data_IF_374862545739
#
_entry.id   IF_374862545739
#
_cell.length_a   1.000
_cell.length_b   1.000
_cell.length_c   1.000
_cell.angle_alpha   90.00
_cell.angle_beta   90.00
_cell.angle_gamma   90.00
#
_symmetry.space_group_name_H-M   'P 1'
#
loop_
_entity.id
_entity.type
_entity.pdbx_description
1 polymer ?
#
# COMPACT_ATOMS: atom_id res chain seq x y z
N UNK A 1 -27.84 -9.96 15.49
CA UNK A 1 -26.42 -9.80 15.88
C UNK A 1 -26.06 -8.66 15.00
N UNK A 2 -25.25 -7.40 15.12
CA UNK A 2 -25.53 -6.65 14.51
C UNK A 2 -24.26 -6.50 13.56
N UNK A 3 -24.45 -6.32 12.28
CA UNK A 3 -23.62 -6.21 11.29
C UNK A 3 -22.72 -5.02 11.21
N UNK A 4 -21.72 -5.06 11.84
CA UNK A 4 -20.85 -3.80 11.81
C UNK A 4 -20.65 -3.70 10.32
N UNK A 5 -21.50 -2.30 9.26
CA UNK A 5 -20.84 -2.37 8.38
C UNK A 5 -20.11 -1.18 8.65
N UNK A 6 -18.94 -1.89 8.50
CA UNK A 6 -17.92 -0.47 8.35
C UNK A 6 -18.63 0.55 6.76
N UNK A 7 -18.40 1.63 7.68
CA UNK A 7 -18.50 2.03 6.70
C UNK A 7 -17.18 2.56 5.59
N UNK A 8 -16.72 2.02 5.41
CA UNK A 8 -15.72 2.34 4.45
C UNK A 8 -15.55 3.48 3.56
N UNK A 9 -14.99 4.57 3.35
CA UNK A 9 -15.39 5.49 2.84
C UNK A 9 -14.54 5.04 1.29
N UNK A 10 -15.69 5.12 0.98
CA UNK A 10 -15.89 4.45 -0.70
C UNK A 10 -15.34 5.98 -1.71
N UNK A 11 -14.58 6.82 -1.15
CA UNK A 11 -14.09 7.91 -1.94
C UNK A 11 -12.61 7.76 -2.10
N UNK A 12 -11.57 7.33 -1.12
CA UNK A 12 -10.67 7.00 -1.13
C UNK A 12 -10.12 5.56 -2.32
N UNK A 13 -10.15 5.99 -3.56
CA UNK A 13 -9.62 4.87 -4.49
C UNK A 13 -8.61 4.83 -4.25
N UNK A 14 -7.67 6.43 -4.38
CA UNK A 14 -6.56 6.63 -4.55
C UNK A 14 -5.41 5.62 -3.80
N UNK A 15 -5.60 5.03 -2.04
CA UNK A 15 -4.78 4.24 -1.38
C UNK A 15 -4.91 2.59 -2.12
N UNK A 16 -5.70 1.88 -2.27
CA UNK A 16 -6.07 0.98 -3.32
C UNK A 16 -5.34 1.03 -4.30
N UNK A 17 -5.72 1.66 -5.19
CA UNK A 17 -4.91 2.18 -6.59
C UNK A 17 -3.46 1.94 -6.49
N UNK A 18 -2.70 2.36 -5.29
CA UNK A 18 -1.31 2.10 -4.78
C UNK A 18 -0.54 0.71 -4.52
N UNK A 19 -1.63 0.24 -3.46
CA UNK A 19 -1.36 -1.46 -3.24
C UNK A 19 -1.61 -2.02 -4.31
N UNK A 20 -2.61 -1.55 -5.38
CA UNK A 20 -2.35 -2.85 -6.42
C UNK A 20 -1.45 -3.09 -7.21
N UNK A 21 -0.71 -1.67 -7.53
CA UNK A 21 0.19 -1.21 -8.47
C UNK A 21 1.32 -1.76 -7.68
N UNK A 22 1.61 -1.58 -6.51
CA UNK A 22 2.55 -2.24 -5.58
C UNK A 22 2.54 -4.02 -5.83
N UNK A 23 2.12 -4.88 -5.54
CA UNK A 23 2.03 -5.85 -5.77
C UNK A 23 2.13 -6.42 -7.49
N UNK A 24 1.40 -5.30 -8.09
CA UNK A 24 1.31 -5.86 -9.83
C UNK A 24 2.86 -5.47 -10.31
N UNK A 25 3.86 -4.37 -9.34
CA UNK A 25 4.67 -4.42 -9.85
C UNK A 25 6.18 -5.86 -9.27
N UNK A 26 5.62 -6.60 -7.87
CA UNK A 26 6.29 -7.55 -7.52
C UNK A 26 5.95 -8.59 -8.17
N UNK A 27 4.22 -8.46 -8.32
CA UNK A 27 4.54 -10.22 -9.15
C UNK A 27 5.17 -9.94 -10.23
N UNK A 28 4.72 -9.27 -11.32
CA UNK A 28 5.39 -8.40 -12.88
C UNK A 28 7.20 -8.89 -12.90
N UNK A 29 7.29 -8.17 -11.75
CA UNK A 29 8.88 -7.81 -11.47
C UNK A 29 8.77 -6.53 -12.94
N UNK A 30 8.24 -6.06 -12.84
CA UNK A 30 8.57 -4.47 -14.07
C UNK A 30 7.71 -3.69 -13.59
N UNK A 31 7.83 -2.36 -13.98
CA UNK A 31 7.07 -0.99 -13.80
C UNK A 31 6.36 -1.31 -14.88
N UNK A 32 6.49 -1.82 -15.62
CA UNK A 32 5.47 -1.31 -16.62
C UNK A 32 4.34 -2.29 -16.89
N UNK A 33 2.70 -2.26 -16.59
CA UNK A 33 1.58 -2.91 -16.82
C UNK A 33 0.85 -2.04 -17.64
N UNK A 34 0.99 -3.15 -19.05
CA UNK A 34 -0.11 -2.87 -19.70
C UNK A 34 -2.04 -2.40 -18.91
N UNK A 35 -3.14 -1.61 -19.73
CA UNK A 35 -4.07 -1.64 -19.85
C UNK A 35 -4.96 -2.77 -18.89
N UNK A 36 -4.04 -3.70 -20.02
CA UNK A 36 -4.80 -5.19 -18.94
C UNK A 36 -4.54 -5.68 -17.92
N UNK A 37 -3.34 -5.83 -17.83
CA UNK A 37 -3.06 -6.71 -16.51
C UNK A 37 -3.02 -5.32 -15.37
N UNK A 38 -3.83 -3.81 -15.54
CA UNK A 38 -4.28 -3.30 -14.41
C UNK A 38 -5.44 -3.24 -14.64
N UNK A 39 -6.61 -3.26 -15.70
CA UNK A 39 -7.90 -3.41 -15.03
C UNK A 39 -8.32 -5.05 -14.65
N UNK A 40 -7.73 -5.85 -14.48
CA UNK A 40 -7.14 -7.04 -13.33
C UNK A 40 -6.96 -6.78 -12.26
N UNK A 41 -6.44 -5.70 -11.95
CA UNK A 41 -5.98 -5.45 -10.20
C UNK A 41 -7.26 -4.55 -10.33
N UNK A 42 -7.35 -3.45 -10.56
CA UNK A 42 -8.78 -2.69 -10.19
C UNK A 42 -9.60 -2.42 -11.11
N UNK A 43 -10.10 -3.16 -11.76
CA UNK A 43 -11.54 -3.44 -12.27
C UNK A 43 -12.08 -3.02 -13.64
N UNK A 44 -11.63 -1.41 -14.10
CA UNK A 44 -11.27 -0.70 -15.27
C UNK A 44 -9.78 0.29 -15.59
N UNK A 45 -9.48 -0.26 -17.09
CA UNK A 45 -8.19 0.99 -17.53
C UNK A 45 -8.57 2.32 -17.06
N UNK A 46 -9.71 2.88 -16.60
CA UNK A 46 -10.19 3.81 -16.30
C UNK A 46 -9.87 4.68 -15.22
N UNK A 47 -9.58 3.32 -13.73
CA UNK A 47 -9.78 3.34 -12.73
C UNK A 47 -8.83 4.42 -11.83
N UNK A 48 -7.31 4.08 -12.18
CA UNK A 48 -6.58 5.26 -11.88
C UNK A 48 -6.27 6.36 -12.08
N UNK A 49 -6.69 6.64 -13.77
CA UNK A 49 -6.71 7.97 -13.72
C UNK A 49 -7.49 8.95 -13.58
N UNK A 50 -8.66 8.54 -12.82
CA UNK A 50 -9.37 9.65 -12.48
C UNK A 50 -8.80 9.96 -10.91
N UNK A 51 -7.80 9.44 -10.16
CA UNK A 51 -7.12 9.56 -8.75
C UNK A 51 -5.51 9.95 -9.16
N UNK A 52 -4.94 10.00 -10.47
CA UNK A 52 -3.82 10.16 -11.01
C UNK A 52 -3.90 10.67 -12.19
N UNK A 53 -2.90 11.44 -12.96
CA UNK A 53 -2.87 12.46 -14.11
C UNK A 53 -2.11 11.35 -14.60
N UNK A 54 -1.22 10.32 -14.21
CA UNK A 54 -0.71 9.12 -15.58
C UNK A 54 -0.24 8.11 -14.48
N UNK A 55 0.38 7.32 -15.45
CA UNK A 55 1.09 6.56 -14.94
C UNK A 55 2.06 6.84 -13.76
N UNK A 56 2.78 7.85 -14.06
CA UNK A 56 4.77 8.04 -13.42
C UNK A 56 3.54 8.71 -11.71
N UNK A 57 2.86 9.58 -11.56
CA UNK A 57 1.96 10.40 -10.85
C UNK A 57 1.87 8.85 -9.64
N UNK A 58 1.12 7.96 -10.63
CA UNK A 58 0.76 6.44 -9.56
C UNK A 58 2.19 5.85 -9.25
N UNK A 59 2.85 5.75 -9.74
CA UNK A 59 4.46 4.84 -9.68
C UNK A 59 5.06 6.09 -8.44
N UNK A 60 5.03 7.75 -8.49
CA UNK A 60 5.26 8.26 -7.66
C UNK A 60 5.10 8.27 -5.98
N UNK A 61 3.78 7.71 -5.65
CA UNK A 61 2.97 7.68 -4.72
C UNK A 61 3.35 6.23 -4.05
N UNK A 62 3.65 5.20 -5.14
CA UNK A 62 4.10 3.96 -4.58
C UNK A 62 5.65 4.10 -3.97
N UNK A 63 6.47 4.79 -4.62
CA UNK A 63 7.53 4.99 -4.28
C UNK A 63 7.66 6.00 -2.94
N UNK A 64 6.95 6.57 -2.92
CA UNK A 64 6.77 7.89 -1.34
C UNK A 64 6.37 7.01 -0.53
N UNK A 65 5.30 6.10 -0.90
CA UNK A 65 4.60 5.21 0.29
C UNK A 65 5.97 4.06 1.08
N UNK A 66 6.24 3.79 0.02
CA UNK A 66 7.95 2.72 0.48
C UNK A 66 9.26 3.67 1.13
N UNK A 67 9.22 4.74 0.22
CA UNK A 67 10.43 5.61 1.18
C UNK A 67 10.28 5.96 2.15
N UNK A 68 9.16 6.52 2.36
CA UNK A 68 8.62 7.24 3.86
C UNK A 68 9.16 5.82 4.76
N UNK A 69 8.69 4.70 4.94
CA UNK A 69 8.91 4.04 5.56
C UNK A 69 10.11 3.40 5.94
N UNK A 70 11.27 3.38 4.81
CA UNK A 70 12.14 3.14 4.45
C UNK A 70 13.05 4.18 5.45
N UNK A 71 12.97 5.33 5.04
CA UNK A 71 13.89 6.62 5.75
C UNK A 71 13.36 6.12 6.98
N UNK A 72 12.49 6.18 8.27
CA UNK A 72 12.03 6.41 9.31
C UNK A 72 12.69 4.85 10.01
N UNK A 73 12.64 3.78 8.93
CA UNK A 73 13.64 2.56 9.22
C UNK A 73 14.86 3.36 9.77
N UNK A 74 15.73 3.58 8.56
CA UNK A 74 17.46 3.23 8.41
C UNK A 74 17.47 4.84 10.07
N UNK A 75 16.57 6.07 10.03
CA UNK A 75 16.82 6.81 11.18
C UNK A 75 16.52 6.06 12.06
N UNK A 76 15.83 5.02 12.43
CA UNK A 76 15.38 4.70 14.23
C UNK A 76 16.80 3.59 14.20
N UNK A 77 17.41 2.74 13.04
CA UNK A 77 18.26 1.65 13.06
C UNK A 77 19.66 2.14 13.47
N UNK A 78 19.87 3.84 13.16
CA UNK A 78 20.73 4.51 13.18
C UNK A 78 21.10 4.93 14.50
N UNK A 79 20.08 4.77 15.53
CA UNK A 79 20.46 5.28 16.80
C UNK A 79 20.57 4.47 17.98
N UNK A 80 20.24 2.85 17.34
CA UNK A 80 20.89 1.99 18.25
C UNK A 80 21.94 1.06 17.33
N UNK A 81 22.62 0.15 18.41
CA UNK A 81 24.01 -0.84 18.00
C UNK A 81 22.99 -1.55 16.86
N UNK A 82 24.06 -1.97 16.04
CA UNK A 82 23.68 -2.79 15.01
C UNK A 82 23.43 -4.22 15.42
N UNK A 83 22.12 -5.22 14.81
CA UNK A 83 22.08 -6.34 15.74
C UNK A 83 21.69 -6.08 17.47
N UNK A 84 21.60 -5.11 17.84
CA UNK A 84 20.89 -4.66 19.25
C UNK A 84 19.24 -5.40 19.54
N UNK A 85 19.42 -6.24 20.47
CA UNK A 85 17.65 -5.98 20.88
C UNK A 85 16.54 -4.51 20.67
N UNK A 86 17.56 -3.37 21.16
CA UNK A 86 16.95 -2.32 21.86
C UNK A 86 16.96 -1.91 19.95
N UNK A 87 17.63 -2.07 18.99
CA UNK A 87 17.29 -1.93 17.74
C UNK A 87 16.29 -2.53 17.29
N UNK A 88 15.87 -3.86 17.57
CA UNK A 88 14.70 -4.46 16.69
C UNK A 88 13.46 -3.86 17.41
N UNK A 89 13.78 -3.99 18.66
CA UNK A 89 12.70 -3.19 19.29
C UNK A 89 11.92 -1.99 18.82
N UNK A 90 13.04 -1.05 18.38
CA UNK A 90 12.54 0.54 18.31
C UNK A 90 12.21 0.71 16.78
N UNK A 91 12.87 -0.35 15.80
CA UNK A 91 12.37 -0.47 14.78
C UNK A 91 10.85 -0.99 14.56
N UNK A 92 10.93 -1.82 15.22
CA UNK A 92 9.40 -2.45 15.39
C UNK A 92 8.34 -1.09 15.66
N UNK A 93 8.48 -0.53 16.70
CA UNK A 93 7.62 0.07 17.56
C UNK A 93 7.41 1.59 16.27
N UNK A 94 8.74 1.69 15.57
CA UNK A 94 8.13 2.88 14.19
C UNK A 94 7.39 2.16 12.89
N UNK A 95 7.57 1.15 12.41
CA UNK A 95 6.76 0.09 11.53
C UNK A 95 5.45 0.17 12.71
N UNK A 96 5.29 -0.22 13.61
CA UNK A 96 3.65 -0.09 14.07
C UNK A 96 3.23 1.67 14.24
N UNK A 97 3.85 2.24 14.36
CA UNK A 97 3.85 3.52 14.75
C UNK A 97 3.45 4.23 13.35
N UNK A 98 3.91 3.61 11.91
CA UNK A 98 3.89 4.04 10.81
C UNK A 98 2.65 3.47 10.52
N UNK A 99 2.05 2.02 10.61
CA UNK A 99 0.89 1.48 10.40
C UNK A 99 -0.21 2.07 11.23
N UNK A 100 0.15 2.58 12.16
CA UNK A 100 -1.38 3.01 13.64
C UNK A 100 -1.43 4.56 12.23
N UNK A 101 -0.49 5.13 11.68
CA UNK A 101 -0.83 6.44 11.31
C UNK A 101 -1.25 6.48 9.79
N UNK A 102 -0.93 5.11 9.33
CA UNK A 102 -1.55 5.04 7.70
C UNK A 102 -2.52 3.96 7.99
N UNK A 103 -3.48 3.63 8.91
CA UNK A 103 -4.02 2.65 9.13
C UNK A 103 -5.37 2.08 8.25
N UNK A 104 -5.35 3.19 7.54
CA UNK A 104 -6.67 3.11 6.36
C UNK A 104 -5.70 2.35 5.40
N UNK A 105 -4.68 2.76 4.89
CA UNK A 105 -4.21 1.78 3.93
C UNK A 105 -3.40 0.36 4.61
N UNK A 106 -2.79 0.48 5.79
CA UNK A 106 -2.82 -0.76 6.47
C UNK A 106 -3.87 -1.79 6.01
N UNK A 107 -5.01 -1.53 6.44
CA UNK A 107 -6.18 -1.79 6.83
C UNK A 107 -6.31 -3.11 4.83
N UNK A 108 -6.11 -2.41 4.28
CA UNK A 108 -6.04 -2.92 2.89
C UNK A 108 -5.58 -4.21 2.40
N UNK A 109 -4.00 -4.04 3.17
CA UNK A 109 -3.33 -5.25 2.65
C UNK A 109 -3.57 -6.54 3.85
N UNK A 110 -4.83 -6.88 4.34
CA UNK A 110 -4.95 -7.79 5.60
C UNK A 110 -6.28 -7.84 5.41
N UNK A 111 -7.29 -7.01 5.07
CA UNK A 111 -8.74 -7.43 4.27
C UNK A 111 -8.05 -8.31 3.10
N UNK A 112 -9.02 -9.67 3.40
CA UNK A 112 -9.20 -10.49 2.18
C UNK A 112 -9.57 -9.94 0.73
N UNK A 113 -8.69 -9.78 -0.01
CA UNK A 113 -8.95 -9.79 -0.95
C UNK A 113 -10.16 -11.05 -1.95
N UNK A 114 -11.58 -10.89 -1.00
CA UNK A 114 -12.70 -11.83 -0.87
C UNK A 114 -12.77 -11.66 -2.70
N UNK A 115 -12.71 -12.53 -3.28
CA UNK A 115 -12.76 -12.77 -5.54
C UNK A 115 -13.75 -12.64 -5.47
N UNK A 116 -13.59 -11.01 -6.07
CA UNK A 116 -15.49 -10.47 -6.85
C UNK A 116 -15.13 -11.47 -8.26
N UNK A 117 -14.62 -12.74 -8.35
CA UNK A 117 -15.10 -13.46 -9.67
C UNK A 117 -16.81 -13.61 -9.18
N UNK A 118 -17.55 -12.56 -9.51
CA UNK A 118 -19.20 -12.44 -10.02
C UNK A 118 -19.24 -13.44 -11.22
N UNK A 119 -19.72 -14.63 -11.43
CA UNK A 119 -20.64 -15.19 -12.29
C UNK A 119 -21.50 -14.46 -13.06
#
# INVERSE_FOLDING_TARGET
MSQARCNYHHGDLRNPLIIAAAELIERDGTLDFDGRSGSQCWGSAAAPYRHFADKEELLRAVRDWRSRLWGMWQDTAAKHPAGSIDSVLAMGHTYLGYAREKRAFFSLMWEDRGKGGAT
#
